data_IF_985116411262
#
_entry.id   IF_985116411262
#
_cell.length_a   1.000
_cell.length_b   1.000
_cell.length_c   1.000
_cell.angle_alpha   90.00
_cell.angle_beta   90.00
_cell.angle_gamma   90.00
#
_symmetry.space_group_name_H-M   'P 1'
#
loop_
_entity.id
_entity.type
_entity.pdbx_description
1 polymer ?
#
# COMPACT_ATOMS: atom_id res chain seq x y z
N UNK A 1 -23.02 22.40 6.01
CA UNK A 1 -21.98 21.83 5.72
C UNK A 1 -20.82 22.76 4.91
N UNK A 2 -20.08 22.71 5.15
CA UNK A 2 -18.77 23.78 4.45
C UNK A 2 -19.09 23.00 2.70
N UNK A 3 -18.94 23.68 2.03
CA UNK A 3 -18.98 23.09 0.26
C UNK A 3 -17.65 23.68 -0.10
N UNK A 4 -16.80 22.47 -0.40
CA UNK A 4 -15.73 22.64 -0.73
C UNK A 4 -15.33 22.03 -2.56
N UNK A 5 -14.60 23.30 -3.56
CA UNK A 5 -14.92 22.63 -4.57
C UNK A 5 -14.01 21.76 -4.85
N UNK A 6 -14.42 20.96 -5.81
CA UNK A 6 -13.55 19.45 -6.46
C UNK A 6 -12.16 19.74 -6.79
N UNK A 7 -11.56 20.85 -7.25
CA UNK A 7 -10.62 21.15 -7.95
C UNK A 7 -9.71 21.49 -6.31
N UNK A 8 -10.11 22.27 -4.94
CA UNK A 8 -9.58 22.64 -3.91
C UNK A 8 -9.00 21.13 -3.45
N UNK A 9 -10.43 20.01 -3.09
CA UNK A 9 -10.49 18.84 -2.70
C UNK A 9 -8.89 17.73 -3.40
N UNK A 10 -8.92 17.87 -4.76
CA UNK A 10 -8.01 17.25 -5.43
C UNK A 10 -6.47 17.69 -5.12
N UNK A 11 -6.42 19.21 -4.91
CA UNK A 11 -5.28 19.71 -5.03
C UNK A 11 -4.68 19.17 -3.18
N UNK A 12 -5.93 18.93 -2.48
CA UNK A 12 -5.03 18.43 -1.10
C UNK A 12 -4.79 16.74 -1.27
N UNK A 13 -5.53 16.21 -1.71
CA UNK A 13 -5.38 14.97 -2.43
C UNK A 13 -3.76 14.33 -2.69
N UNK A 14 -3.47 15.51 -3.97
CA UNK A 14 -2.36 15.50 -4.54
C UNK A 14 -1.16 15.90 -3.93
N UNK A 15 -1.08 16.63 -2.80
CA UNK A 15 -0.42 17.35 -2.04
C UNK A 15 0.08 15.69 -0.49
N UNK A 16 -1.19 15.08 -0.38
CA UNK A 16 -0.68 14.02 0.69
C UNK A 16 -0.27 12.63 -0.27
N UNK A 17 -0.94 12.55 -1.26
CA UNK A 17 -0.26 11.71 -1.81
C UNK A 17 1.44 12.07 -2.38
N UNK A 18 1.50 13.32 -2.60
CA UNK A 18 3.12 13.57 -3.72
C UNK A 18 3.80 13.25 -1.96
N UNK A 19 3.58 13.62 -0.53
CA UNK A 19 4.09 13.50 0.45
C UNK A 19 4.16 12.02 0.60
N UNK A 20 3.42 10.97 0.14
CA UNK A 20 3.43 9.67 0.70
C UNK A 20 4.46 8.94 -0.60
N UNK A 21 4.42 9.49 -1.40
CA UNK A 21 5.45 9.01 -2.74
C UNK A 21 7.02 9.54 -2.11
N UNK A 22 7.01 10.56 -1.76
CA UNK A 22 8.02 11.23 -1.10
C UNK A 22 8.81 10.37 0.01
N UNK A 23 7.97 9.94 1.06
CA UNK A 23 8.44 8.74 1.88
C UNK A 23 8.60 7.74 1.82
N UNK A 24 7.65 6.75 0.69
CA UNK A 24 8.28 5.66 0.03
C UNK A 24 9.80 6.10 -0.52
N UNK A 25 10.16 6.64 -1.19
CA UNK A 25 11.23 7.13 -1.65
C UNK A 25 12.07 7.31 -0.77
N UNK A 26 12.23 7.95 0.59
CA UNK A 26 13.46 7.55 1.39
C UNK A 26 13.40 6.95 1.81
N UNK A 27 12.72 5.92 2.22
CA UNK A 27 12.44 4.78 3.21
C UNK A 27 13.11 3.66 2.00
N UNK A 28 12.60 3.07 0.73
CA UNK A 28 12.45 2.40 0.14
C UNK A 28 13.27 1.97 -1.07
N UNK A 29 13.42 3.36 -1.56
CA UNK A 29 14.22 3.63 -2.96
C UNK A 29 14.92 3.24 -3.24
N UNK A 30 16.25 2.43 -2.41
CA UNK A 30 17.65 1.74 -2.56
C UNK A 30 17.20 -0.02 -2.50
N UNK A 31 16.47 -0.31 -2.66
CA UNK A 31 16.06 -1.78 -3.02
C UNK A 31 15.34 -2.21 -3.86
N UNK A 32 15.14 -1.28 -4.76
CA UNK A 32 14.87 -1.20 -6.51
C UNK A 32 13.97 -2.08 -6.67
N UNK A 33 12.66 -2.23 -5.83
CA UNK A 33 11.26 -2.78 -6.21
C UNK A 33 10.26 -3.08 -7.75
N UNK A 34 10.24 -3.78 -7.69
CA UNK A 34 9.26 -4.08 -8.78
C UNK A 34 7.80 -3.32 -8.45
N UNK A 35 7.39 -2.20 -9.54
CA UNK A 35 5.78 -1.03 -9.66
C UNK A 35 4.86 -1.97 -8.58
N UNK A 36 4.89 -3.40 -8.77
CA UNK A 36 3.80 -4.10 -7.66
C UNK A 36 3.86 -3.41 -6.26
N UNK A 37 5.30 -4.17 -5.92
CA UNK A 37 5.81 -3.77 -4.48
C UNK A 37 5.82 -2.19 -4.20
N UNK A 38 5.71 -1.95 -5.34
CA UNK A 38 5.78 0.20 -5.04
C UNK A 38 4.68 0.32 -4.95
N UNK A 39 3.53 -0.04 -5.32
CA UNK A 39 2.08 0.74 -5.38
C UNK A 39 1.67 0.40 -3.94
N UNK A 40 1.55 -1.28 -3.97
CA UNK A 40 1.25 -2.01 -2.61
C UNK A 40 2.60 -1.03 -1.05
N UNK A 41 3.51 -0.37 -1.18
CA UNK A 41 3.78 0.22 -0.40
C UNK A 41 3.55 1.55 -0.15
N UNK A 42 3.41 2.50 -1.17
CA UNK A 42 2.64 3.72 -1.42
C UNK A 42 1.41 3.45 -0.97
N UNK A 43 0.57 2.52 -1.18
CA UNK A 43 -1.28 2.62 -0.48
C UNK A 43 -0.79 2.14 0.84
N UNK A 44 -0.41 1.30 1.21
CA UNK A 44 -0.18 1.16 2.95
C UNK A 44 0.26 2.58 3.59
N UNK A 45 1.42 3.62 2.95
CA UNK A 45 1.98 4.62 4.04
C UNK A 45 1.21 5.34 3.36
N UNK A 46 0.12 5.23 2.76
CA UNK A 46 -1.15 6.46 2.53
C UNK A 46 -2.19 6.19 3.58
N UNK A 47 -2.10 5.12 3.50
CA UNK A 47 -3.41 4.82 4.90
C UNK A 47 -3.31 4.45 6.23
N UNK A 48 -2.22 4.29 6.43
CA UNK A 48 -1.84 3.85 7.69
C UNK A 48 -0.54 4.70 8.10
N UNK A 49 0.09 5.85 7.20
CA UNK A 49 1.65 6.35 7.48
C UNK A 49 2.45 5.89 7.78
N UNK A 50 3.83 6.36 7.49
CA UNK A 50 5.26 5.72 7.30
C UNK A 50 5.26 4.73 8.91
N UNK A 51 4.89 5.54 10.02
CA UNK A 51 5.09 4.69 10.71
C UNK A 51 3.93 3.79 11.68
N UNK A 52 3.27 3.65 10.65
CA UNK A 52 2.67 2.24 10.83
C UNK A 52 2.82 1.07 9.79
N UNK A 53 3.26 1.54 8.99
CA UNK A 53 4.00 0.58 7.63
C UNK A 53 5.29 0.37 8.12
N UNK A 54 6.16 0.78 8.73
CA UNK A 54 7.32 0.53 9.12
C UNK A 54 7.37 -0.26 10.39
N UNK A 55 5.80 -0.57 11.07
CA UNK A 55 5.67 -1.55 11.76
C UNK A 55 5.49 -3.31 11.48
N UNK A 56 5.29 -2.91 10.09
CA UNK A 56 5.38 -4.03 9.51
C UNK A 56 6.57 -5.08 9.39
N UNK A 57 7.27 -5.13 10.59
CA UNK A 57 8.54 -5.60 10.03
C UNK A 57 8.81 -7.18 9.47
N UNK A 58 8.30 -7.54 9.73
CA UNK A 58 8.58 -9.59 8.98
C UNK A 58 7.85 -9.51 7.70
N UNK A 59 7.06 -8.30 7.19
CA UNK A 59 6.88 -8.29 5.67
C UNK A 59 7.70 -7.79 5.14
N UNK A 60 7.86 -6.34 5.92
CA UNK A 60 8.92 -5.74 4.81
C UNK A 60 10.56 -6.63 4.78
N UNK A 61 10.78 -7.44 5.38
CA UNK A 61 12.40 -8.55 5.54
C UNK A 61 11.63 -9.50 4.23
N UNK A 62 10.21 -10.18 4.01
CA UNK A 62 10.17 -10.61 3.12
C UNK A 62 10.16 -10.18 1.71
N UNK A 63 9.66 -8.65 1.63
CA UNK A 63 9.49 -8.08 0.20
C UNK A 63 11.50 -7.50 0.05
N UNK A 64 12.28 -7.42 0.81
CA UNK A 64 13.67 -7.51 1.01
C UNK A 64 14.30 -8.74 0.08
N UNK A 65 13.64 -9.67 0.74
CA UNK A 65 13.92 -11.35 -0.01
C UNK A 65 13.23 -11.65 -1.10
N UNK A 66 12.26 -11.38 -1.83
CA UNK A 66 11.79 -11.23 -2.91
C UNK A 66 10.89 -12.23 -2.74
N UNK A 67 10.10 -12.73 -1.19
CA UNK A 67 9.35 -13.54 -0.92
C UNK A 67 7.38 -13.01 -0.68
N UNK A 68 7.22 -12.72 -2.20
CA UNK A 68 6.14 -12.03 -1.88
C UNK A 68 4.90 -12.63 -1.18
N UNK A 69 4.89 -13.94 -1.57
CA UNK A 69 3.73 -14.44 -0.37
C UNK A 69 4.16 -14.82 0.59
N UNK A 70 5.02 -14.75 1.25
CA UNK A 70 5.10 -15.24 2.90
C UNK A 70 5.04 -13.20 3.03
N UNK A 71 5.43 -12.52 2.57
CA UNK A 71 4.96 -10.83 2.51
C UNK A 71 2.88 -10.64 2.67
N UNK A 72 3.03 -11.26 1.70
CA UNK A 72 1.02 -11.19 1.96
C UNK A 72 0.38 -12.00 3.34
N UNK A 73 1.16 -13.07 3.73
CA UNK A 73 0.40 -13.71 4.34
C UNK A 73 0.86 -12.90 5.88
N UNK A 74 1.91 -11.73 6.29
CA UNK A 74 1.79 -10.86 7.08
C UNK A 74 1.20 -9.75 7.10
N UNK A 75 0.25 -9.59 5.73
CA UNK A 75 -0.54 -8.40 5.36
C UNK A 75 -1.99 -9.06 5.96
N UNK A 76 -2.34 -10.37 5.87
CA UNK A 76 -3.53 -11.00 6.56
C UNK A 76 -3.42 -10.86 7.64
N UNK A 77 -2.08 -11.48 8.50
CA UNK A 77 -2.37 -11.65 10.00
C UNK A 77 -2.03 -9.98 10.41
N UNK A 78 -2.58 -8.97 10.32
CA UNK A 78 -3.25 -7.67 10.68
C UNK A 78 -3.95 -7.25 11.25
N UNK A 79 -3.82 -5.83 12.09
CA UNK A 79 -4.90 -4.99 12.59
C UNK A 79 -5.39 -4.69 11.43
N UNK A 80 -4.77 -3.83 10.35
CA UNK A 80 -5.43 -3.30 9.23
C UNK A 80 -6.11 -3.86 8.50
N UNK A 81 -6.07 -5.76 8.17
CA UNK A 81 -6.98 -6.38 7.43
C UNK A 81 -8.29 -6.28 8.10
N UNK A 82 -8.18 -6.77 9.34
CA UNK A 82 -9.75 -6.39 10.46
C UNK A 82 -10.24 -5.02 9.83
N UNK A 83 -9.23 -4.26 10.46
CA UNK A 83 -9.91 -2.98 9.52
C UNK A 83 -10.52 -2.79 8.27
N UNK A 84 -9.55 -3.04 7.76
CA UNK A 84 -10.22 -2.77 5.94
C UNK A 84 -9.98 -4.19 4.94
N UNK A 85 -10.60 -4.99 5.20
CA UNK A 85 -10.29 -6.60 4.47
C UNK A 85 -10.23 -6.13 3.01
N UNK A 86 -11.37 -6.04 2.79
CA UNK A 86 -11.71 -5.52 0.56
C UNK A 86 -10.66 -5.10 0.62
N UNK A 87 -10.21 -4.16 1.05
CA UNK A 87 -8.25 -3.00 0.11
C UNK A 87 -7.59 -3.60 0.47
N UNK A 88 -7.29 -4.38 1.35
CA UNK A 88 -6.19 -5.35 1.48
C UNK A 88 -6.19 -6.27 0.76
N UNK A 89 -7.08 -7.26 1.03
CA UNK A 89 -7.22 -8.30 -0.58
C UNK A 89 -6.95 -7.63 -2.23
N UNK A 90 -7.38 -6.42 -2.18
CA UNK A 90 -7.12 -6.15 -3.70
C UNK A 90 -5.53 -5.60 -3.49
N UNK A 91 -4.58 -5.29 -2.61
CA UNK A 91 -3.75 -5.34 -2.88
C UNK A 91 -2.76 -6.18 -2.34
N UNK A 92 -3.22 -7.70 -2.51
CA UNK A 92 -2.33 -8.66 -2.12
C UNK A 92 -2.41 -9.09 -3.61
N UNK A 93 -3.76 -8.92 -3.94
CA UNK A 93 -3.89 -9.36 -5.60
C UNK A 93 -3.34 -8.74 -6.42
N UNK A 94 -2.46 -7.48 -6.03
CA UNK A 94 -1.58 -6.40 -7.25
C UNK A 94 -0.39 -6.67 -6.67
N UNK A 95 0.23 -7.35 -5.04
CA UNK A 95 0.86 -7.56 -4.90
C UNK A 95 1.78 -9.04 -5.86
N UNK A 96 0.75 -10.36 -5.49
CA UNK A 96 1.00 -11.65 -6.16
C UNK A 96 0.75 -11.34 -7.64
N UNK A 97 0.26 -10.68 -8.19
CA UNK A 97 0.37 -10.14 -9.93
C UNK A 97 -0.56 -11.41 -10.03
N UNK A 98 -1.62 -11.68 -9.42
CA UNK A 98 -2.81 -12.48 -9.72
C UNK A 98 -3.94 -11.67 -10.39
N UNK A 99 -3.87 -12.09 -11.45
CA UNK A 99 -4.97 -11.58 -12.98
C UNK A 99 -6.37 -11.61 -12.30
N UNK A 100 -6.38 -10.42 -12.43
CA UNK A 100 -7.97 -10.31 -12.11
C UNK A 100 -8.84 -10.82 -13.10
N UNK A 101 -8.86 -12.04 -12.88
CA UNK A 101 -10.47 -12.29 -13.56
C UNK A 101 -11.40 -11.96 -12.99
N UNK A 102 -12.68 -11.06 -13.22
CA UNK A 102 -13.43 -10.59 -13.11
C UNK A 102 -14.52 -11.86 -13.27
N UNK A 103 -14.50 -12.02 -11.90
CA UNK A 103 -15.65 -13.36 -11.81
C UNK A 103 -16.91 -12.67 -12.28
N UNK A 104 -17.46 -12.69 -13.25
CA UNK A 104 -18.99 -12.02 -13.86
C UNK A 104 -19.68 -13.01 -13.12
N UNK A 105 -20.70 -12.55 -12.30
CA UNK A 105 -22.01 -13.32 -11.75
C UNK A 105 -22.80 -13.28 -12.67
#
# INVERSE_FOLDING_TARGET
>A
KQKFSKKFLLNIFNLDFNETVMQYEKNYHKYNFSNNIRDVLIEMIFQLGTNGQKKFLKMNEHMKKKQVFMASLEMINSLWYSQTPKRVDYLINILLKRHYEKKEK
#
